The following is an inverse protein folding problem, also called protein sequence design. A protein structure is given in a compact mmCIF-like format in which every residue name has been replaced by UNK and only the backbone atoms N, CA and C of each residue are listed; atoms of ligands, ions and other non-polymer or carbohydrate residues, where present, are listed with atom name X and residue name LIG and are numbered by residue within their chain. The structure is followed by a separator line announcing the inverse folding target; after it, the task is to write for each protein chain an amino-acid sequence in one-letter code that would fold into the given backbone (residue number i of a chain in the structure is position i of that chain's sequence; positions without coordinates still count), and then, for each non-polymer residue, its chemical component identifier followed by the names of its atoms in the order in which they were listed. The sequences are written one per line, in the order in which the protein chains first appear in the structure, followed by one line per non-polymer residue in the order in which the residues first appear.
data_IF_658099582915
#
_entry.id   IF_658099582915
#
_cell.length_a   1.000
_cell.length_b   1.000
_cell.length_c   1.000
_cell.angle_alpha   90.00
_cell.angle_beta   90.00
_cell.angle_gamma   90.00
#
_symmetry.space_group_name_H-M   'P 1'
#
loop_
_entity.id
_entity.type
_entity.pdbx_description
1 polymer ?
#
# COMPACT_ATOMS: atom_id res chain seq x y z
N UNK A 1 -15.44 -14.19 -27.15
CA UNK A 1 -14.04 -14.30 -28.10
C UNK A 1 -12.91 -14.48 -27.19
N UNK A 2 -13.03 -14.98 -26.14
CA UNK A 2 -12.31 -14.41 -24.74
C UNK A 2 -10.82 -15.55 -25.03
N UNK A 3 -10.35 -16.15 -26.12
CA UNK A 3 -9.15 -16.77 -25.81
C UNK A 3 -8.15 -16.01 -26.08
N UNK A 4 -8.13 -14.65 -25.96
CA UNK A 4 -6.75 -14.11 -25.93
C UNK A 4 -6.43 -13.28 -24.60
N UNK A 5 -7.18 -13.60 -23.40
CA UNK A 5 -6.64 -13.06 -22.11
C UNK A 5 -6.18 -14.05 -21.36
N UNK A 6 -6.57 -15.22 -21.67
CA UNK A 6 -5.88 -16.52 -20.81
C UNK A 6 -4.20 -16.73 -21.06
N UNK A 7 -3.88 -16.24 -21.95
CA UNK A 7 -2.43 -16.60 -22.92
C UNK A 7 -1.42 -15.24 -21.88
N UNK A 8 -2.43 -14.28 -21.83
CA UNK A 8 -1.26 -13.00 -21.05
C UNK A 8 -0.95 -13.74 -19.53
N UNK A 9 -2.05 -14.12 -18.50
CA UNK A 9 -1.23 -14.56 -17.38
C UNK A 9 -0.87 -15.94 -17.63
N UNK A 10 -1.03 -16.91 -18.01
CA UNK A 10 -0.22 -17.80 -18.21
C UNK A 10 1.28 -17.28 -18.46
N UNK A 11 1.25 -16.78 -19.54
CA UNK A 11 3.34 -16.46 -20.03
C UNK A 11 3.66 -15.39 -18.82
N UNK A 12 2.96 -14.41 -17.99
CA UNK A 12 3.62 -13.54 -17.06
C UNK A 12 3.73 -14.47 -16.20
N UNK A 13 3.19 -16.07 -15.93
CA UNK A 13 3.67 -16.97 -14.62
C UNK A 13 5.02 -17.37 -15.26
N UNK A 14 4.92 -17.88 -16.20
CA UNK A 14 6.06 -18.67 -16.88
C UNK A 14 7.33 -17.29 -16.81
N UNK A 15 7.11 -15.91 -17.18
CA UNK A 15 8.32 -15.66 -17.18
C UNK A 15 8.83 -15.31 -16.03
N UNK A 16 7.85 -15.00 -14.33
CA UNK A 16 8.18 -15.08 -12.86
C UNK A 16 8.61 -16.69 -12.61
N UNK A 17 8.07 -17.30 -12.91
CA UNK A 17 8.54 -18.31 -12.45
C UNK A 17 9.52 -19.40 -13.34
N UNK A 18 9.50 -19.79 -14.23
CA UNK A 18 10.07 -20.33 -15.47
C UNK A 18 12.43 -20.45 -14.78
N UNK A 19 12.37 -19.13 -14.53
CA UNK A 19 14.01 -18.98 -14.10
C UNK A 19 14.23 -20.28 -12.60
N UNK A 20 13.01 -20.57 -11.85
CA UNK A 20 13.27 -21.70 -10.78
C UNK A 20 12.71 -23.00 -11.23
N UNK A 21 12.59 -23.01 -12.18
CA UNK A 21 12.01 -24.54 -12.61
C UNK A 21 13.31 -25.68 -12.59
N UNK A 22 14.48 -25.18 -11.95
CA UNK A 22 15.62 -25.79 -12.02
C UNK A 22 15.89 -26.19 -10.63
N UNK A 23 15.13 -25.73 -10.01
CA UNK A 23 15.41 -25.41 -8.44
C UNK A 23 14.78 -27.51 -7.73
N UNK A 24 14.98 -28.08 -6.78
CA UNK A 24 15.04 -29.32 -6.67
C UNK A 24 14.01 -28.79 -5.33
N UNK A 25 13.74 -28.25 -4.35
CA UNK A 25 12.88 -27.66 -3.83
C UNK A 25 12.83 -26.34 -3.94
N UNK A 26 11.72 -25.61 -3.70
CA UNK A 26 10.28 -26.14 -3.93
C UNK A 26 10.66 -26.92 -5.54
N UNK A 27 9.39 -28.29 -5.74
CA UNK A 27 9.49 -28.12 -7.59
C UNK A 27 8.69 -27.05 -8.23
N UNK A 28 9.04 -27.48 -9.41
CA UNK A 28 8.28 -26.14 -9.99
C UNK A 28 6.73 -26.82 -10.03
N UNK A 29 5.78 -25.75 -10.00
CA UNK A 29 4.59 -25.77 -9.85
C UNK A 29 3.65 -25.11 -11.41
N UNK A 30 3.28 -26.21 -12.22
CA UNK A 30 2.89 -25.50 -13.04
C UNK A 30 1.22 -25.07 -13.14
N UNK A 31 1.43 -23.99 -14.04
CA UNK A 31 0.46 -22.84 -13.73
C UNK A 31 -1.13 -23.31 -13.52
N UNK A 32 -1.69 -24.31 -13.96
CA UNK A 32 -2.92 -25.15 -13.70
C UNK A 32 -3.39 -25.14 -12.09
N UNK A 33 -2.05 -25.95 -11.76
CA UNK A 33 -1.98 -26.17 -10.39
C UNK A 33 -2.05 -24.90 -9.59
N UNK A 34 -1.09 -23.92 -10.01
CA UNK A 34 -1.57 -22.13 -9.10
C UNK A 34 -2.68 -21.93 -9.13
N UNK A 35 -3.27 -21.93 -10.31
CA UNK A 35 -4.46 -21.28 -9.94
C UNK A 35 -5.79 -22.04 -9.44
N UNK A 36 -5.65 -23.79 -9.63
CA UNK A 36 -6.46 -24.35 -8.61
C UNK A 36 -6.23 -24.06 -7.19
N UNK A 37 -4.66 -23.56 -6.84
CA UNK A 37 -4.72 -23.39 -5.45
C UNK A 37 -5.04 -22.07 -4.88
N UNK A 38 -5.05 -21.31 -5.99
CA UNK A 38 -4.71 -19.72 -5.76
C UNK A 38 -6.71 -19.77 -5.90
N UNK A 39 -7.87 -20.31 -6.43
CA UNK A 39 -9.37 -19.97 -6.52
C UNK A 39 -9.18 -20.99 -4.74
N UNK A 40 -8.80 -21.97 -4.67
CA UNK A 40 -9.58 -22.72 -3.44
C UNK A 40 -9.02 -21.26 -1.90
N UNK A 41 -8.11 -20.38 -2.63
CA UNK A 41 -7.47 -19.15 -1.63
C UNK A 41 -8.12 -18.08 -1.27
N UNK A 42 -8.76 -17.75 -2.85
CA UNK A 42 -9.94 -16.87 -3.40
C UNK A 42 -10.72 -16.21 -2.80
N UNK A 43 -11.82 -17.46 -1.72
CA UNK A 43 -12.52 -16.83 -0.69
C UNK A 43 -12.05 -16.71 0.71
N UNK A 44 -11.00 -16.59 1.46
CA UNK A 44 -10.51 -16.42 2.74
C UNK A 44 -10.76 -14.98 3.05
N UNK A 45 -11.19 -13.79 2.16
CA UNK A 45 -11.62 -13.15 3.29
C UNK A 45 -12.64 -12.25 2.56
N UNK A 46 -13.71 -11.99 3.51
CA UNK A 46 -14.74 -11.08 3.00
C UNK A 46 -14.47 -9.48 2.55
N UNK A 47 -15.33 -8.77 1.68
CA UNK A 47 -14.81 -7.23 1.83
C UNK A 47 -14.80 -7.03 3.16
N UNK A 48 -15.56 -6.85 4.12
CA UNK A 48 -15.84 -6.35 4.86
C UNK A 48 -14.79 -6.71 6.33
N UNK A 49 -13.88 -7.84 6.48
CA UNK A 49 -12.75 -8.62 7.19
C UNK A 49 -11.41 -7.29 5.81
N UNK A 50 -11.43 -7.62 4.58
CA UNK A 50 -10.15 -6.55 3.91
C UNK A 50 -10.46 -4.81 4.60
N UNK A 51 -11.49 -4.41 4.55
CA UNK A 51 -11.52 -3.28 5.04
C UNK A 51 -11.14 -2.99 6.72
N UNK A 52 -11.93 -4.06 7.46
CA UNK A 52 -11.05 -3.89 8.54
C UNK A 52 -9.76 -4.17 8.88
N UNK A 53 -9.12 -4.76 8.28
CA UNK A 53 -7.77 -4.89 8.36
C UNK A 53 -7.07 -3.48 7.79
N UNK A 54 -7.52 -3.24 6.79
CA UNK A 54 -6.93 -1.81 6.17
C UNK A 54 -6.93 -0.64 7.22
N UNK A 55 -8.14 -0.72 7.88
CA UNK A 55 -8.63 0.72 8.77
C UNK A 55 -7.27 0.11 9.55
N UNK A 56 -7.28 -1.27 10.08
CA UNK A 56 -5.71 -1.19 11.10
C UNK A 56 -4.70 -0.68 10.48
N UNK A 57 -4.78 -1.28 9.44
CA UNK A 57 -3.04 -1.04 8.59
C UNK A 57 -2.99 0.25 8.89
N UNK A 58 -3.50 1.34 7.89
CA UNK A 58 -3.70 3.11 8.10
C UNK A 58 -3.56 3.64 9.59
N UNK A 59 -4.15 3.14 10.28
CA UNK A 59 -3.87 3.68 12.18
C UNK A 59 -2.27 3.54 12.20
N UNK A 60 -2.22 2.16 12.14
CA UNK A 60 -0.55 1.77 12.50
C UNK A 60 0.26 2.87 11.33
N UNK A 61 0.24 3.21 10.13
CA UNK A 61 0.51 3.63 9.57
C UNK A 61 1.07 5.45 10.16
N UNK A 62 -0.41 5.97 10.16
CA UNK A 62 -0.22 7.13 10.57
C UNK A 62 0.52 7.52 12.01
N UNK A 63 -0.09 6.41 13.14
CA UNK A 63 1.12 6.24 14.23
C UNK A 63 2.47 6.32 14.20
N UNK A 64 3.45 5.58 13.39
CA UNK A 64 4.30 5.81 12.81
C UNK A 64 5.49 6.82 12.51
N UNK A 65 4.22 7.20 11.32
CA UNK A 65 4.79 8.66 10.87
C UNK A 65 4.65 10.06 11.85
N UNK A 66 4.16 9.84 13.01
CA UNK A 66 3.39 11.00 13.50
C UNK A 66 4.87 10.98 14.64
N UNK A 67 5.35 9.58 14.92
CA UNK A 67 6.21 9.39 16.02
C UNK A 67 6.93 9.70 15.40
N UNK A 68 7.82 9.66 14.09
CA UNK A 68 8.58 9.73 13.30
C UNK A 68 8.92 11.39 12.89
N UNK A 69 7.93 12.16 12.76
CA UNK A 69 7.86 13.47 12.96
C UNK A 69 7.90 14.15 13.93
N UNK A 70 7.65 13.41 15.18
CA UNK A 70 7.71 14.02 16.56
C UNK A 70 8.74 14.07 17.05
N UNK A 71 9.86 13.01 16.18
CA UNK A 71 11.00 13.03 17.03
C UNK A 71 11.81 13.19 16.61
N UNK A 72 12.00 13.88 14.69
CA UNK A 72 12.53 15.11 14.47
C UNK A 72 12.25 16.48 14.28
N UNK A 73 10.91 16.83 14.84
CA UNK A 73 10.71 17.98 15.45
C UNK A 73 10.89 18.64 17.12
N UNK A 74 11.16 17.61 17.69
CA UNK A 74 11.56 17.37 18.79
C UNK A 74 13.44 17.23 18.68
N UNK A 75 13.73 16.98 17.90
CA UNK A 75 15.44 17.02 17.83
C UNK A 75 15.79 18.23 17.47
N UNK A 76 15.09 19.45 16.17
CA UNK A 76 15.01 20.10 16.19
C UNK A 76 15.18 21.45 17.66
N UNK A 77 14.62 21.11 17.80
CA UNK A 77 14.32 22.01 19.34
C UNK A 77 15.72 21.91 20.21
N UNK A 78 16.35 21.08 19.86
CA UNK A 78 17.96 21.23 20.90
C UNK A 78 18.51 21.42 19.77
N UNK A 79 18.35 22.08 18.57
CA UNK A 79 20.26 22.72 18.13
C UNK A 79 19.91 23.94 17.29
N UNK A 80 19.29 25.07 17.64
CA UNK A 80 19.10 25.90 17.90
C UNK A 80 20.62 26.54 18.23
N UNK A 81 22.05 26.46 18.03
CA UNK A 81 23.09 26.69 17.38
C UNK A 81 24.03 26.42 16.25
N UNK A 82 23.95 26.86 15.23
CA UNK A 82 24.95 26.49 14.08
C UNK A 82 24.75 26.25 13.42
N UNK A 83 25.04 26.95 12.03
CA UNK A 83 25.33 26.81 10.75
C UNK A 83 24.46 25.94 9.77
N UNK A 84 23.52 26.52 9.44
CA UNK A 84 22.96 26.50 7.67
C UNK A 84 23.43 26.22 6.27
N UNK A 85 23.86 25.15 5.54
CA UNK A 85 23.34 25.12 4.23
C UNK A 85 23.72 23.64 4.14
N UNK A 86 22.42 22.91 3.29
CA UNK A 86 22.77 21.73 2.33
C UNK A 86 22.40 20.18 3.43
N UNK A 87 22.65 20.13 4.44
CA UNK A 87 21.43 19.56 5.37
C UNK A 87 20.16 19.91 4.96
N UNK A 88 19.83 20.97 5.95
CA UNK A 88 18.70 21.68 6.23
C UNK A 88 17.55 21.31 5.08
N UNK A 89 18.01 21.44 3.65
CA UNK A 89 17.43 21.39 2.73
C UNK A 89 16.62 19.76 2.02
N UNK A 90 17.56 18.70 2.56
CA UNK A 90 17.01 17.42 2.80
C UNK A 90 16.25 16.84 3.99
N UNK A 91 16.31 17.44 4.94
CA UNK A 91 15.40 17.74 6.18
C UNK A 91 14.24 18.25 5.79
N UNK A 92 13.88 18.56 4.88
CA UNK A 92 12.58 19.46 4.85
C UNK A 92 11.80 18.78 3.90
N UNK A 93 12.63 18.19 2.52
CA UNK A 93 11.98 17.56 1.57
C UNK A 93 11.56 16.54 2.13
N UNK A 94 12.19 15.54 3.25
CA UNK A 94 11.61 14.42 4.25
C UNK A 94 10.51 14.49 5.17
N UNK A 95 10.18 15.84 5.56
CA UNK A 95 9.13 16.14 6.48
C UNK A 95 8.29 16.48 5.29
N UNK A 96 8.09 17.46 4.69
CA UNK A 96 7.13 17.25 3.55
C UNK A 96 6.45 16.26 2.66
N UNK A 97 7.00 14.95 2.87
CA UNK A 97 6.64 13.74 2.39
C UNK A 97 6.08 12.92 3.44
N UNK A 98 6.93 13.23 4.74
CA UNK A 98 6.21 12.60 6.25
C UNK A 98 4.37 12.89 6.83
N UNK A 99 4.81 14.46 6.17
CA UNK A 99 2.96 14.96 6.23
C UNK A 99 2.25 14.72 5.36
N UNK A 100 2.58 14.89 4.00
CA UNK A 100 1.63 13.92 3.04
C UNK A 100 1.39 12.16 3.17
N UNK A 101 2.19 11.79 3.73
CA UNK A 101 1.74 10.06 4.78
C UNK A 101 1.07 10.08 5.40
N UNK A 102 0.78 11.11 6.59
CA UNK A 102 0.19 11.40 7.58
C UNK A 102 -1.11 11.56 7.12
N UNK A 103 -1.14 12.50 6.42
CA UNK A 103 -2.83 12.88 5.52
C UNK A 103 -3.09 11.80 4.83
N UNK A 104 -2.47 11.03 3.93
CA UNK A 104 -2.71 10.03 3.18
C UNK A 104 -3.76 9.25 4.20
N UNK A 105 -2.82 8.65 5.01
CA UNK A 105 -3.07 7.80 6.18
C UNK A 105 -4.74 7.79 6.88
N UNK A 106 -4.35 9.48 7.41
CA UNK A 106 -5.70 9.31 8.32
C UNK A 106 -7.13 9.76 7.34
N UNK A 107 -7.22 9.99 6.06
CA UNK A 107 -8.58 10.03 5.16
C UNK A 107 -8.35 8.59 4.77
N UNK A 108 -7.52 7.92 4.16
CA UNK A 108 -7.84 6.60 3.53
C UNK A 108 -8.24 5.57 4.91
N UNK A 109 -8.06 5.57 5.60
CA UNK A 109 -8.64 5.31 7.29
C UNK A 109 -10.05 5.16 6.96
N UNK A 110 -10.10 6.69 7.56
CA UNK A 110 -11.61 7.25 6.79
C UNK A 110 -13.03 6.59 6.31
N UNK A 111 -11.84 6.78 5.04
CA UNK A 111 -12.73 6.17 4.05
C UNK A 111 -13.28 5.16 4.17
N UNK A 112 -12.14 3.86 4.49
CA UNK A 112 -12.54 2.46 4.63
C UNK A 112 -13.22 1.87 5.74
N UNK A 113 -13.10 3.16 7.04
CA UNK A 113 -14.14 2.99 8.04
C UNK A 113 -15.65 3.24 7.55
N UNK A 114 -16.37 4.02 6.49
CA UNK A 114 -17.30 4.59 5.70
C UNK A 114 -17.47 3.14 5.01
N UNK A 115 -16.55 2.90 4.19
CA UNK A 115 -17.16 1.90 3.39
C UNK A 115 -17.50 0.37 4.45
N UNK A 116 -16.83 0.25 5.26
CA UNK A 116 -16.99 -1.22 6.26
C UNK A 116 -18.32 -0.91 6.96
N UNK A 117 -18.89 0.23 7.19
CA UNK A 117 -20.06 0.56 7.73
C UNK A 117 -21.00 0.42 6.50
N UNK A 118 -21.20 0.18 5.83
CA UNK A 118 -22.03 0.55 4.53
C UNK A 118 -23.02 1.83 4.24
N UNK A 119 -22.25 2.69 4.87
CA UNK A 119 -22.93 3.59 4.72
C UNK A 119 -23.22 4.53 2.94
N UNK A 120 -22.36 3.94 2.49
CA UNK A 120 -22.33 4.53 0.30
C UNK A 120 -21.96 2.83 -0.04
N UNK A 121 -22.83 1.82 -0.24
CA UNK A 121 -23.01 0.84 -1.31
C UNK A 121 -22.50 0.48 -2.64
N UNK A 122 -22.69 1.56 -2.79
CA UNK A 122 -22.57 1.91 -4.54
C UNK A 122 -21.59 2.74 -4.71
N UNK A 123 -20.71 3.48 -4.24
CA UNK A 123 -19.68 4.77 -4.36
C UNK A 123 -18.85 3.94 -5.05
N UNK A 124 -18.64 4.39 -6.38
CA UNK A 124 -16.89 4.44 -6.91
C UNK A 124 -16.18 5.41 -6.18
N UNK A 125 -15.09 4.60 -5.84
CA UNK A 125 -14.27 5.12 -5.08
C UNK A 125 -12.92 5.47 -6.47
N UNK A 126 -12.47 6.69 -5.90
CA UNK A 126 -11.52 7.27 -6.92
C UNK A 126 -9.90 7.97 -5.95
N UNK A 127 -9.14 7.84 -6.71
CA UNK A 127 -7.83 7.49 -6.39
C UNK A 127 -7.20 8.74 -6.83
N UNK A 128 -6.76 9.57 -5.80
CA UNK A 128 -6.14 11.04 -6.01
C UNK A 128 -4.50 10.83 -5.58
N UNK A 129 -3.97 11.15 -6.87
CA UNK A 129 -2.39 11.14 -6.56
C UNK A 129 -2.16 12.84 -6.65
N UNK A 130 -3.08 13.59 -6.53
CA UNK A 130 -2.10 14.62 -6.56
C UNK A 130 -1.75 15.28 -5.06
N UNK A 131 -1.33 14.63 -4.01
CA UNK A 131 -0.90 14.98 -2.75
C UNK A 131 0.33 14.17 -2.65
N UNK A 132 0.54 12.87 -3.79
CA UNK A 132 2.05 12.27 -3.64
C UNK A 132 2.03 11.17 -4.76
N UNK A 133 2.86 11.20 -5.20
CA UNK A 133 2.94 10.75 -6.51
C UNK A 133 2.99 9.10 -6.73
N UNK A 134 3.03 8.25 -5.65
CA UNK A 134 2.85 6.67 -5.60
C UNK A 134 1.86 6.52 -5.18
N UNK A 135 1.34 7.05 -3.88
CA UNK A 135 0.20 6.54 -2.79
C UNK A 135 -0.76 7.98 -2.82
N UNK A 136 -2.06 6.87 -3.42
CA UNK A 136 -3.03 7.83 -3.08
C UNK A 136 -4.08 8.54 -2.27
N UNK A 137 -4.58 9.18 -2.33
CA UNK A 137 -5.58 9.47 -1.34
C UNK A 137 -6.76 8.83 -1.62
N UNK A 138 -7.79 8.07 -1.34
CA UNK A 138 -9.49 7.86 -1.26
C UNK A 138 -10.19 8.75 -1.48
N UNK A 139 -11.11 8.71 -2.54
CA UNK A 139 -12.30 9.77 -2.79
C UNK A 139 -13.37 9.28 -3.12
N UNK A 140 -14.16 8.94 -2.32
CA UNK A 140 -16.10 9.00 -2.07
C UNK A 140 -16.64 9.52 -3.06
#
# INVERSE_FOLDING_TARGET
NDSNYFLRDEIRYRHRFLPFANLCAPPYMPHTDFLHIQHLSDNRYTASELYQDAINNFSQAKTYFENYLNRITTSKQYQQQQTLSRTFTIGITSLIDVESYIRIAKTNGIVLKLLLSGHKPDVKIDFDFSLHAHYPTLKL
#
